data_IF_651661752993
#
_entry.id   IF_651661752993
#
_cell.length_a   1.000
_cell.length_b   1.000
_cell.length_c   1.000
_cell.angle_alpha   90.00
_cell.angle_beta   90.00
_cell.angle_gamma   90.00
#
_symmetry.space_group_name_H-M   'P 1'
#
loop_
_entity.id
_entity.type
_entity.pdbx_description
1 polymer ?
#
# COMPACT_ATOMS: atom_id res chain seq x y z
N UNK A 1 -9.91 -18.57 -5.36
CA UNK A 1 -9.83 -16.58 -5.61
C UNK A 1 -9.48 -16.39 -4.45
N UNK A 2 -10.66 -17.19 -2.96
CA UNK A 2 -10.01 -16.53 -1.96
C UNK A 2 -9.11 -17.12 -1.00
N UNK A 3 -8.13 -18.50 -1.40
CA UNK A 3 -7.58 -19.03 -0.48
C UNK A 3 -6.37 -18.18 -0.39
N UNK A 4 -5.80 -17.60 -1.26
CA UNK A 4 -4.91 -16.82 -0.77
C UNK A 4 -5.40 -15.61 -0.06
N UNK A 5 -6.59 -15.03 0.00
CA UNK A 5 -6.95 -13.73 1.02
C UNK A 5 -6.83 -14.56 2.05
N UNK A 6 -7.16 -15.64 2.47
CA UNK A 6 -7.68 -16.48 3.78
C UNK A 6 -5.92 -16.59 4.29
N UNK A 7 -5.12 -16.78 3.50
CA UNK A 7 -3.34 -16.88 3.87
C UNK A 7 -3.17 -15.24 4.30
N UNK A 8 -3.23 -14.28 3.25
CA UNK A 8 -2.58 -13.41 4.00
C UNK A 8 -3.65 -12.15 5.19
N UNK A 9 -5.13 -12.67 5.26
CA UNK A 9 -5.38 -12.52 6.47
C UNK A 9 -5.02 -13.23 7.99
N UNK A 10 -4.42 -14.61 7.59
CA UNK A 10 -4.29 -15.46 8.77
C UNK A 10 -3.04 -14.99 9.04
N UNK A 11 -1.63 -14.48 7.79
CA UNK A 11 -0.37 -13.56 8.29
C UNK A 11 -0.37 -12.32 9.02
N UNK A 12 -1.42 -11.59 8.68
CA UNK A 12 -1.44 -10.30 9.06
C UNK A 12 -2.18 -10.72 10.78
N UNK A 13 -3.02 -11.23 11.15
CA UNK A 13 -3.58 -11.64 12.40
C UNK A 13 -2.73 -12.58 13.27
N UNK A 14 -1.54 -13.33 12.64
CA UNK A 14 -0.68 -13.64 12.94
C UNK A 14 0.76 -12.58 13.71
N UNK A 15 0.70 -10.86 13.29
CA UNK A 15 1.92 -10.26 13.22
C UNK A 15 2.47 -10.03 12.42
N UNK A 16 2.01 -9.88 11.35
CA UNK A 16 3.12 -9.57 9.63
C UNK A 16 2.70 -8.37 9.70
N UNK A 17 3.63 -7.54 9.77
CA UNK A 17 3.48 -5.64 9.61
C UNK A 17 3.54 -5.71 8.61
N UNK A 18 2.73 -4.92 7.57
CA UNK A 18 2.95 -4.57 6.00
C UNK A 18 3.05 -3.68 5.79
N UNK A 19 3.51 -2.59 6.99
CA UNK A 19 3.27 -1.14 7.40
C UNK A 19 4.72 -0.32 6.44
N UNK A 20 6.13 -1.27 6.48
CA UNK A 20 6.83 -0.75 5.71
C UNK A 20 7.33 -1.07 3.97
N UNK A 21 5.76 -1.60 3.64
CA UNK A 21 5.77 -2.01 2.31
C UNK A 21 5.29 -0.81 1.77
N UNK A 22 4.22 -0.01 2.09
CA UNK A 22 3.81 1.47 1.95
C UNK A 22 4.68 2.55 2.49
N UNK A 23 5.38 2.72 1.26
CA UNK A 23 6.36 3.99 1.34
C UNK A 23 5.96 5.69 0.61
N UNK A 24 4.73 5.69 0.17
CA UNK A 24 3.81 6.94 0.49
C UNK A 24 2.36 6.87 0.62
N UNK A 25 1.94 7.96 1.29
CA UNK A 25 0.58 8.22 1.98
C UNK A 25 0.46 9.55 1.19
N UNK A 26 -0.96 9.50 0.49
CA UNK A 26 -1.19 11.42 -0.19
C UNK A 26 -2.50 11.16 -0.08
N UNK A 27 -3.42 12.36 0.14
CA UNK A 27 -4.55 12.59 0.20
C UNK A 27 -5.05 12.18 -1.25
N UNK A 28 -6.12 11.87 -1.21
CA UNK A 28 -6.91 11.34 -2.62
C UNK A 28 -6.70 12.39 -3.56
N UNK A 29 -6.78 13.72 -3.63
CA UNK A 29 -7.35 15.31 -4.53
C UNK A 29 -5.27 14.69 -5.09
N UNK A 30 -4.49 14.51 -4.48
CA UNK A 30 -3.09 14.69 -4.51
C UNK A 30 -2.65 13.22 -5.70
N UNK A 31 -3.83 12.51 -6.28
CA UNK A 31 -2.98 11.98 -6.89
C UNK A 31 -1.98 11.98 -8.18
N UNK A 32 -2.60 12.77 -8.34
CA UNK A 32 -1.32 13.28 -9.60
C UNK A 32 0.26 13.47 -8.71
N UNK A 33 0.65 13.61 -7.78
CA UNK A 33 2.14 13.19 -6.62
C UNK A 33 2.02 12.16 -6.48
N UNK A 34 0.78 11.28 -6.51
CA UNK A 34 0.65 10.15 -6.38
C UNK A 34 1.74 9.42 -7.60
N UNK A 35 0.95 9.27 -8.78
CA UNK A 35 1.41 9.31 -9.78
C UNK A 35 3.11 8.92 -10.11
N UNK A 36 3.45 10.26 -9.91
CA UNK A 36 4.27 10.86 -10.36
C UNK A 36 5.62 10.28 -9.54
N UNK A 37 5.16 9.67 -8.29
CA UNK A 37 6.23 9.23 -7.30
C UNK A 37 6.23 7.73 -7.85
N UNK A 38 5.82 6.95 -8.80
CA UNK A 38 6.20 5.89 -8.80
C UNK A 38 7.18 5.24 -9.81
N UNK A 39 6.93 6.24 -11.02
CA UNK A 39 8.48 5.90 -12.06
C UNK A 39 10.14 6.56 -11.20
N UNK A 40 10.11 7.25 -10.22
CA UNK A 40 11.06 7.69 -9.36
C UNK A 40 12.14 6.12 -8.74
N UNK A 41 11.25 5.22 -9.21
CA UNK A 41 12.12 3.90 -8.49
C UNK A 41 12.48 3.84 -7.09
N UNK A 42 11.84 5.04 -6.08
CA UNK A 42 11.82 5.08 -4.92
C UNK A 42 10.21 4.83 -4.31
N UNK A 43 9.53 4.08 -4.66
CA UNK A 43 8.23 4.21 -4.39
C UNK A 43 8.39 2.14 -4.25
N UNK A 44 7.33 1.69 -3.38
CA UNK A 44 7.30 0.49 -2.94
C UNK A 44 5.42 0.11 -3.53
N UNK A 45 4.76 0.74 -2.42
CA UNK A 45 3.61 0.90 -2.37
C UNK A 45 2.55 2.29 -2.05
N UNK A 46 2.21 3.00 -3.19
CA UNK A 46 1.43 4.37 -3.12
C UNK A 46 0.14 3.92 -2.73
N UNK A 47 -0.26 5.01 -1.65
CA UNK A 47 -1.75 5.17 -0.83
C UNK A 47 -2.12 6.00 -0.79
N UNK A 48 -3.38 6.30 -1.53
CA UNK A 48 -4.54 7.29 -1.91
C UNK A 48 -5.47 6.92 -0.91
N UNK A 49 -5.73 8.32 0.52
CA UNK A 49 -6.59 8.39 1.66
C UNK A 49 -7.01 9.32 1.46
N UNK A 50 -8.58 8.84 2.03
CA UNK A 50 -10.05 10.14 1.41
C UNK A 50 -10.59 10.59 3.13
N UNK A 51 -9.26 10.14 4.05
CA UNK A 51 -9.27 11.02 5.58
C UNK A 51 -8.38 12.21 5.18
#
# INVERSE_FOLDING_TARGET
MFETWYQMTSMLRAGLDISPVITHKYHYTDFAKGFDSMPSGQSGKVVLDWD
#
